data_IF_133483868704
#
_entry.id   IF_133483868704
#
_cell.length_a   1.000
_cell.length_b   1.000
_cell.length_c   1.000
_cell.angle_alpha   90.00
_cell.angle_beta   90.00
_cell.angle_gamma   90.00
#
_symmetry.space_group_name_H-M   'P 1'
#
loop_
_entity.id
_entity.type
_entity.pdbx_description
1 polymer ?
#
# COMPACT_ATOMS: atom_id res chain seq x y z
N UNK A 1 35.46 -87.98 -11.50
CA UNK A 1 36.55 -88.10 -12.19
C UNK A 1 37.41 -86.80 -12.68
N UNK A 2 38.38 -86.96 -11.93
CA UNK A 2 40.10 -87.32 -12.21
C UNK A 2 40.14 -85.79 -13.81
N UNK A 3 41.27 -85.53 -13.51
CA UNK A 3 42.63 -85.03 -12.85
C UNK A 3 43.00 -84.19 -13.31
N UNK A 4 43.73 -83.33 -12.47
CA UNK A 4 44.99 -83.27 -12.38
C UNK A 4 46.04 -83.18 -13.66
N UNK A 5 46.77 -81.80 -13.51
CA UNK A 5 48.19 -82.22 -13.99
C UNK A 5 48.90 -80.94 -13.84
N UNK A 6 49.70 -80.43 -12.48
CA UNK A 6 51.42 -79.72 -12.66
C UNK A 6 52.14 -79.69 -13.67
N UNK A 7 52.84 -78.62 -13.21
CA UNK A 7 53.90 -78.28 -14.24
C UNK A 7 54.37 -76.92 -14.00
N UNK A 8 55.35 -76.68 -12.91
CA UNK A 8 56.60 -76.39 -11.89
C UNK A 8 57.50 -75.18 -12.97
N UNK A 9 57.88 -74.02 -12.68
CA UNK A 9 58.96 -73.29 -12.14
C UNK A 9 59.54 -73.37 -13.74
N UNK A 10 59.66 -71.81 -13.04
CA UNK A 10 61.65 -71.02 -13.43
C UNK A 10 61.50 -69.66 -12.98
N UNK A 11 62.37 -69.32 -12.03
CA UNK A 11 63.23 -68.17 -11.39
C UNK A 11 63.16 -67.31 -12.75
N UNK A 12 63.40 -65.93 -12.68
CA UNK A 12 64.37 -64.64 -12.81
C UNK A 12 64.62 -63.57 -12.54
N UNK A 13 64.90 -63.23 -11.83
CA UNK A 13 65.69 -62.26 -11.35
C UNK A 13 65.36 -61.10 -11.86
N UNK A 14 64.59 -59.78 -10.84
CA UNK A 14 65.36 -58.43 -10.44
C UNK A 14 65.12 -57.29 -11.57
N UNK A 15 64.36 -56.10 -11.72
CA UNK A 15 65.31 -55.06 -12.27
C UNK A 15 64.22 -54.08 -10.92
N UNK A 16 65.11 -53.44 -10.44
CA UNK A 16 64.37 -52.03 -9.58
C UNK A 16 64.67 -50.89 -10.23
N UNK A 17 63.27 -50.32 -10.69
CA UNK A 17 63.28 -48.90 -11.16
C UNK A 17 62.33 -48.47 -10.14
N UNK A 18 63.14 -47.38 -9.64
CA UNK A 18 62.50 -46.73 -8.80
C UNK A 18 61.82 -45.31 -9.57
N UNK A 19 60.72 -45.43 -9.56
CA UNK A 19 59.92 -44.29 -10.22
C UNK A 19 59.27 -43.61 -9.51
N UNK A 20 60.06 -41.99 -9.00
CA UNK A 20 59.54 -41.40 -8.35
C UNK A 20 57.88 -40.65 -8.61
N UNK A 21 57.05 -40.76 -8.18
CA UNK A 21 55.63 -40.21 -8.68
C UNK A 21 55.75 -38.77 -7.62
N UNK A 22 56.00 -38.00 -8.45
CA UNK A 22 55.93 -36.44 -8.26
C UNK A 22 54.40 -36.21 -8.26
N UNK A 23 53.80 -36.47 -6.91
CA UNK A 23 52.35 -35.82 -7.18
C UNK A 23 52.12 -34.30 -7.06
N UNK A 24 52.01 -33.48 -8.43
CA UNK A 24 51.68 -32.69 -8.52
C UNK A 24 50.36 -32.36 -7.66
N UNK A 25 50.43 -31.32 -6.59
CA UNK A 25 49.25 -30.80 -6.31
C UNK A 25 49.00 -29.20 -6.42
N UNK A 26 47.80 -29.61 -7.57
CA UNK A 26 47.68 -28.29 -8.02
C UNK A 26 46.19 -27.86 -6.95
N UNK A 27 47.05 -26.88 -6.00
CA UNK A 27 45.93 -26.17 -5.01
C UNK A 27 45.42 -25.31 -5.84
N UNK A 28 44.04 -25.32 -6.42
CA UNK A 28 43.04 -24.44 -6.77
C UNK A 28 42.59 -23.59 -5.72
N UNK A 29 43.01 -22.44 -5.52
CA UNK A 29 43.26 -21.29 -5.00
C UNK A 29 41.50 -20.88 -5.55
N UNK A 30 40.51 -21.48 -5.06
CA UNK A 30 39.15 -20.60 -5.35
C UNK A 30 39.47 -18.95 -4.56
N UNK A 31 39.65 -18.39 -5.51
CA UNK A 31 39.24 -17.09 -5.52
C UNK A 31 37.96 -16.67 -4.89
N UNK A 32 37.44 -16.84 -3.50
CA UNK A 32 36.04 -15.60 -3.54
C UNK A 32 36.78 -14.25 -3.58
N UNK A 33 35.92 -14.12 -4.32
CA UNK A 33 36.10 -12.65 -5.35
C UNK A 33 35.10 -12.26 -3.53
N UNK A 34 35.29 -10.79 -3.18
CA UNK A 34 34.75 -10.09 -2.59
C UNK A 34 33.87 -9.35 -3.39
N UNK A 35 32.70 -9.34 -3.47
CA UNK A 35 31.65 -8.94 -4.02
C UNK A 35 32.19 -7.71 -4.09
N UNK A 36 32.54 -6.66 -4.94
CA UNK A 36 32.23 -4.67 -5.29
C UNK A 36 31.20 -4.71 -4.19
N UNK A 37 31.77 -3.48 -3.26
CA UNK A 37 30.16 -3.16 -2.39
C UNK A 37 29.20 -2.85 -3.27
N UNK A 38 28.21 -3.10 -3.10
CA UNK A 38 26.65 -2.87 -3.92
C UNK A 38 26.77 -1.24 -4.02
N UNK A 39 26.44 -0.49 -5.02
CA UNK A 39 26.42 1.02 -5.20
C UNK A 39 25.12 1.43 -4.28
N UNK A 40 25.45 2.21 -3.12
CA UNK A 40 24.24 3.17 -2.68
C UNK A 40 23.75 4.15 -3.97
N UNK A 41 22.52 4.11 -3.43
CA UNK A 41 22.48 5.62 -4.23
C UNK A 41 21.35 6.40 -2.91
N UNK A 42 21.95 7.40 -3.13
CA UNK A 42 20.45 8.85 -2.21
C UNK A 42 19.60 9.07 -3.44
N UNK A 43 18.27 8.49 -2.29
CA UNK A 43 17.14 9.12 -2.68
C UNK A 43 16.61 10.24 -1.90
N UNK A 44 16.28 11.42 -2.57
CA UNK A 44 15.27 12.23 -2.07
C UNK A 44 13.94 12.26 -2.03
N UNK A 45 13.14 12.05 -0.84
CA UNK A 45 11.59 12.06 -0.61
C UNK A 45 11.47 13.48 -0.05
N UNK A 46 10.44 13.71 -1.16
CA UNK A 46 9.15 15.53 -0.49
C UNK A 46 8.39 15.03 -0.38
N UNK A 47 8.09 14.96 0.82
CA UNK A 47 6.68 14.64 0.82
C UNK A 47 5.71 15.79 1.03
N UNK A 48 4.49 15.35 1.00
CA UNK A 48 3.06 16.44 0.55
C UNK A 48 2.93 17.40 1.88
N UNK A 49 3.46 16.88 2.76
CA UNK A 49 3.12 17.76 4.44
C UNK A 49 3.38 16.48 5.26
N UNK A 50 4.13 17.14 6.72
CA UNK A 50 4.57 16.37 7.83
C UNK A 50 4.05 16.91 9.06
N UNK A 51 3.09 17.95 8.53
CA UNK A 51 2.24 19.17 9.76
C UNK A 51 1.50 17.77 10.82
N UNK A 52 1.44 18.64 12.29
CA UNK A 52 1.20 17.25 12.96
C UNK A 52 -0.14 17.67 13.16
N UNK A 53 -1.10 16.57 12.82
CA UNK A 53 -2.34 16.32 13.00
C UNK A 53 -3.34 16.38 11.15
N UNK A 54 -2.13 16.86 10.26
CA UNK A 54 -2.93 16.91 8.58
C UNK A 54 -2.76 15.22 7.87
N UNK A 55 -3.70 15.34 7.92
CA UNK A 55 -4.30 13.65 7.24
C UNK A 55 -4.10 13.98 5.50
N UNK A 56 -3.66 12.49 5.16
CA UNK A 56 -3.17 12.45 3.54
C UNK A 56 -4.38 11.93 3.23
N UNK A 57 -4.37 11.77 1.87
CA UNK A 57 -5.32 11.33 0.74
C UNK A 57 -6.70 10.72 1.07
N UNK A 58 -7.18 11.73 2.58
CA UNK A 58 -9.10 11.45 2.76
C UNK A 58 -8.88 10.17 3.55
N UNK A 59 -7.69 10.07 4.34
CA UNK A 59 -7.44 8.70 4.92
C UNK A 59 -7.52 9.23 6.67
N UNK A 60 -6.93 8.49 7.74
CA UNK A 60 -6.64 8.50 9.01
C UNK A 60 -5.02 9.11 9.52
N UNK A 61 -4.29 8.46 7.89
CA UNK A 61 -2.93 8.02 8.24
C UNK A 61 -2.22 9.95 7.60
N UNK A 62 -1.15 10.22 8.09
CA UNK A 62 -0.45 11.42 8.14
C UNK A 62 1.06 11.47 7.56
N UNK A 63 1.62 12.81 7.04
CA UNK A 63 2.79 12.39 6.24
C UNK A 63 4.11 11.69 6.68
N UNK A 64 3.89 11.73 8.44
CA UNK A 64 5.16 11.20 9.30
C UNK A 64 4.86 9.54 8.91
N UNK A 65 3.71 9.19 9.19
CA UNK A 65 3.07 7.43 8.52
C UNK A 65 4.12 7.26 7.43
N UNK A 66 3.88 7.99 6.40
CA UNK A 66 4.44 7.79 5.53
C UNK A 66 6.14 7.87 5.05
N UNK A 67 6.55 8.89 5.58
CA UNK A 67 7.88 9.22 5.84
C UNK A 67 8.78 7.74 6.69
N UNK A 68 7.74 7.50 7.96
CA UNK A 68 8.22 6.05 8.49
C UNK A 68 8.46 4.67 7.78
N UNK A 69 7.24 4.87 6.57
CA UNK A 69 7.37 3.88 5.72
C UNK A 69 8.48 3.80 4.73
N UNK A 70 9.02 4.84 4.28
CA UNK A 70 10.21 5.11 4.01
C UNK A 70 11.66 4.81 4.42
N UNK A 71 11.49 5.39 5.65
CA UNK A 71 12.86 4.71 6.62
C UNK A 71 12.94 2.95 7.12
N UNK A 72 11.71 2.41 7.02
CA UNK A 72 11.44 0.94 7.14
C UNK A 72 12.38 0.58 5.94
N UNK A 73 11.62 0.87 5.02
CA UNK A 73 12.03 0.12 3.37
C UNK A 73 13.05 0.03 3.24
N UNK A 74 13.99 1.73 3.39
CA UNK A 74 15.35 1.47 2.94
C UNK A 74 16.47 0.76 3.39
N UNK A 75 15.61 0.11 4.79
CA UNK A 75 16.65 -0.50 5.87
C UNK A 75 17.29 -1.87 5.01
N UNK A 76 16.32 -2.48 4.22
CA UNK A 76 16.82 -3.55 3.56
C UNK A 76 17.41 -3.31 1.53
N UNK A 77 17.52 -1.72 1.22
CA UNK A 77 17.49 -2.07 0.27
C UNK A 77 18.94 -0.73 -0.06
N UNK A 78 20.38 -1.02 -0.77
CA UNK A 78 21.46 -0.07 -1.39
C UNK A 78 20.89 1.52 -0.82
N UNK A 79 20.11 2.17 -0.20
CA UNK A 79 19.47 3.45 -0.54
C UNK A 79 19.81 4.12 0.70
N UNK A 80 20.37 5.56 0.44
CA UNK A 80 20.47 6.56 1.48
C UNK A 80 19.35 7.30 1.83
N UNK A 81 18.56 8.11 2.29
CA UNK A 81 16.90 8.81 2.42
C UNK A 81 17.47 10.26 2.81
N UNK A 82 17.53 10.82 2.01
CA UNK A 82 17.06 12.37 2.52
C UNK A 82 15.55 12.85 2.15
N UNK A 83 15.36 13.50 3.09
CA UNK A 83 13.60 14.25 3.40
C UNK A 83 13.53 15.68 3.12
N UNK A 84 12.56 16.01 2.71
CA UNK A 84 12.14 17.23 2.42
C UNK A 84 10.38 17.24 2.65
N UNK A 85 9.75 18.48 3.48
CA UNK A 85 8.58 18.32 3.35
C UNK A 85 8.27 19.90 2.82
N UNK A 86 6.93 19.31 1.98
CA UNK A 86 6.38 20.30 0.89
C UNK A 86 5.80 21.17 1.61
N UNK A 87 5.02 20.98 2.61
CA UNK A 87 4.32 21.81 3.68
C UNK A 87 2.90 22.23 3.06
N UNK A 88 2.92 21.34 1.65
CA UNK A 88 1.30 21.90 1.12
C UNK A 88 1.92 23.14 -0.27
N UNK A 89 2.91 23.81 -0.19
CA UNK A 89 3.60 25.31 -0.48
C UNK A 89 4.57 24.51 -2.02
N UNK A 90 3.71 25.47 -2.86
CA UNK A 90 4.41 25.05 -4.41
C UNK A 90 6.31 26.21 -4.22
N UNK A 91 5.85 27.15 -3.46
CA UNK A 91 7.14 27.83 -3.27
C UNK A 91 8.04 26.63 -2.21
N UNK A 92 7.80 26.26 -1.22
CA UNK A 92 8.60 25.34 -0.93
C UNK A 92 9.05 23.66 -1.40
N UNK A 93 8.05 23.06 -2.19
CA UNK A 93 8.49 22.34 -3.16
C UNK A 93 9.45 22.35 -4.04
N UNK A 94 9.43 23.88 -4.73
CA UNK A 94 10.65 24.02 -5.69
C UNK A 94 12.08 24.20 -4.89
N UNK A 95 11.98 25.03 -3.65
CA UNK A 95 13.08 25.03 -2.87
C UNK A 95 14.27 23.77 -2.45
N UNK A 96 13.07 23.12 -2.02
CA UNK A 96 13.19 21.50 -2.11
C UNK A 96 13.86 20.80 -3.38
N UNK A 97 13.37 20.99 -3.86
CA UNK A 97 13.89 20.47 -5.09
C UNK A 97 15.46 21.19 -5.51
N UNK A 98 15.86 21.94 -5.52
CA UNK A 98 16.96 23.27 -5.46
C UNK A 98 17.88 22.52 -4.27
N UNK A 99 17.36 22.21 -3.06
CA UNK A 99 18.17 21.37 -1.88
C UNK A 99 18.95 20.31 -2.78
N UNK A 100 17.78 19.63 -2.89
CA UNK A 100 17.83 18.12 -3.63
C UNK A 100 18.89 18.26 -4.68
N UNK A 101 18.83 19.56 -5.94
CA UNK A 101 20.04 19.14 -6.90
C UNK A 101 21.18 19.72 -5.93
N UNK A 102 21.81 20.70 -4.96
CA UNK A 102 22.34 20.95 -4.14
C UNK A 102 23.22 19.87 -3.74
N UNK A 103 22.58 19.06 -3.39
CA UNK A 103 22.59 17.54 -2.69
C UNK A 103 23.21 16.27 -3.57
N UNK A 104 23.35 16.57 -5.00
CA UNK A 104 23.25 15.78 -6.17
C UNK A 104 22.67 14.65 -5.80
N UNK A 105 21.37 14.17 -5.38
CA UNK A 105 20.65 13.38 -4.99
C UNK A 105 20.15 12.76 -6.43
N UNK A 106 20.49 11.59 -6.39
CA UNK A 106 20.24 10.20 -7.78
C UNK A 106 18.88 10.28 -8.59
N UNK A 107 18.14 10.31 -7.23
CA UNK A 107 16.66 10.45 -7.45
C UNK A 107 15.77 11.25 -6.74
N UNK A 108 14.93 11.87 -6.95
CA UNK A 108 13.85 12.56 -6.63
C UNK A 108 12.64 12.11 -6.48
N UNK A 109 11.64 11.68 -5.40
CA UNK A 109 10.41 11.33 -5.37
C UNK A 109 9.70 12.21 -5.07
N UNK A 110 8.26 12.76 -5.68
CA UNK A 110 8.29 13.70 -5.78
C UNK A 110 6.50 13.63 -5.20
N UNK A 111 5.98 13.86 -3.80
CA UNK A 111 4.79 13.81 -3.62
C UNK A 111 4.31 15.18 -3.00
N UNK A 112 3.58 15.74 -4.14
CA UNK A 112 2.86 17.34 -3.70
C UNK A 112 1.50 17.23 -5.06
N UNK A 113 0.35 17.68 -4.23
CA UNK A 113 -0.70 18.09 -4.91
C UNK A 113 -1.23 19.43 -5.81
N UNK A 114 -0.25 20.22 -6.06
CA UNK A 114 -0.50 21.09 -7.10
C UNK A 114 0.39 20.76 -8.06
N UNK A 115 -0.62 20.77 -9.15
CA UNK A 115 0.15 20.71 -11.05
C UNK A 115 1.38 21.55 -10.84
N UNK A 116 0.90 22.78 -10.50
CA UNK A 116 1.64 23.87 -10.91
C UNK A 116 3.27 23.77 -10.44
N UNK A 117 3.27 23.32 -9.18
CA UNK A 117 4.41 23.06 -8.43
C UNK A 117 5.43 21.65 -8.93
N UNK A 118 4.29 20.77 -9.39
CA UNK A 118 4.93 19.55 -9.90
C UNK A 118 5.36 19.89 -11.18
N UNK A 119 4.80 20.86 -11.80
CA UNK A 119 5.58 21.23 -13.40
C UNK A 119 6.91 22.31 -13.12
N UNK A 120 7.07 22.94 -12.24
CA UNK A 120 8.11 23.84 -12.04
C UNK A 120 9.28 22.63 -11.45
N UNK A 121 8.72 21.90 -10.63
CA UNK A 121 9.92 20.63 -9.63
C UNK A 121 10.61 19.93 -11.05
N UNK A 122 9.59 19.38 -11.96
CA UNK A 122 10.33 18.31 -13.28
C UNK A 122 10.74 19.36 -14.07
N UNK A 123 10.92 20.90 -14.22
CA UNK A 123 11.81 21.18 -14.90
C UNK A 123 13.26 21.21 -14.44
N UNK A 124 12.96 21.70 -13.44
CA UNK A 124 14.29 21.79 -12.40
C UNK A 124 15.03 20.52 -12.48
N UNK A 125 14.56 19.40 -12.29
CA UNK A 125 14.80 18.24 -11.90
C UNK A 125 15.58 17.90 -13.28
N UNK A 126 14.84 17.56 -14.52
CA UNK A 126 14.83 17.62 -15.85
C UNK A 126 16.63 18.47 -16.06
N UNK A 127 16.34 19.55 -15.80
CA UNK A 127 17.73 20.50 -16.33
C UNK A 127 18.88 20.18 -15.25
N UNK A 128 18.67 19.55 -14.07
CA UNK A 128 19.70 19.00 -13.33
C UNK A 128 19.71 17.86 -13.92
N UNK A 129 18.90 16.57 -14.33
CA UNK A 129 19.75 15.23 -15.10
C UNK A 129 19.18 13.99 -14.35
N UNK A 130 18.46 14.82 -12.63
CA UNK A 130 18.33 13.55 -11.88
C UNK A 130 16.24 13.36 -12.58
N UNK A 131 16.28 12.03 -12.42
CA UNK A 131 15.00 11.33 -12.71
C UNK A 131 14.11 11.82 -11.56
N UNK A 132 12.75 11.59 -12.04
CA UNK A 132 11.91 11.98 -10.81
C UNK A 132 11.05 11.14 -11.07
N UNK A 133 10.29 10.24 -9.58
CA UNK A 133 9.07 9.60 -9.62
C UNK A 133 8.10 10.20 -8.71
N UNK A 134 6.81 10.26 -9.53
CA UNK A 134 5.55 11.15 -9.31
C UNK A 134 5.05 9.84 -7.97
N UNK A 135 4.36 10.55 -6.79
CA UNK A 135 3.58 10.14 -5.91
C UNK A 135 2.10 10.16 -6.10
N UNK A 136 1.07 9.77 -5.67
CA UNK A 136 -0.15 10.04 -5.89
C UNK A 136 -0.87 11.11 -6.85
N UNK A 137 -0.25 12.02 -7.65
CA UNK A 137 -0.22 13.76 -8.34
C UNK A 137 1.13 13.24 -9.32
N UNK A 138 0.79 13.68 -10.86
CA UNK A 138 1.50 13.17 -11.59
C UNK A 138 2.61 14.74 -11.75
N UNK A 139 3.50 14.24 -12.08
CA UNK A 139 4.84 15.02 -12.70
C UNK A 139 5.22 14.85 -13.95
N UNK A 140 5.08 16.32 -14.72
CA UNK A 140 5.45 15.75 -16.06
C UNK A 140 6.51 14.77 -16.61
N UNK A 141 6.42 13.81 -17.25
CA UNK A 141 7.64 13.18 -17.85
C UNK A 141 8.04 12.10 -16.97
N UNK A 142 7.88 12.08 -15.75
CA UNK A 142 8.00 10.85 -14.29
C UNK A 142 6.92 9.94 -14.84
N UNK A 143 7.51 8.79 -14.07
CA UNK A 143 6.48 7.80 -13.42
C UNK A 143 5.49 8.17 -12.55
N UNK A 144 4.37 7.50 -12.62
CA UNK A 144 3.61 7.86 -11.59
C UNK A 144 3.37 6.64 -10.52
N UNK A 145 3.47 6.43 -9.33
CA UNK A 145 3.12 5.88 -8.42
C UNK A 145 1.40 6.22 -8.05
N UNK A 146 0.70 5.78 -7.60
CA UNK A 146 -0.99 6.68 -7.46
C UNK A 146 -1.89 5.03 -6.65
N UNK A 147 -2.64 6.12 -5.77
CA UNK A 147 -3.90 5.20 -5.57
C UNK A 147 -4.97 4.98 -6.74
N UNK A 148 -5.46 3.76 -6.61
CA UNK A 148 -6.67 3.57 -7.87
C UNK A 148 -8.35 4.06 -6.56
N UNK A 149 -8.20 5.37 -6.91
CA UNK A 149 -9.71 5.55 -5.99
C UNK A 149 -10.64 4.53 -6.29
N UNK A 150 -10.52 4.69 -8.22
CA UNK A 150 -12.15 4.20 -8.99
C UNK A 150 -11.65 2.28 -8.49
N UNK A 151 -11.15 1.90 -8.50
CA UNK A 151 -10.59 0.11 -7.83
C UNK A 151 -11.07 0.40 -6.76
N UNK A 152 -10.49 1.17 -5.41
CA UNK A 152 -11.03 0.83 -3.99
C UNK A 152 -12.48 1.04 -3.70
N UNK A 153 -12.89 2.35 -4.61
CA UNK A 153 -14.60 2.33 -4.21
C UNK A 153 -15.34 1.28 -5.05
N UNK A 154 -14.67 0.39 -6.12
CA UNK A 154 -15.35 -1.03 -6.88
C UNK A 154 -15.16 -1.58 -5.63
N UNK A 155 -14.12 -2.23 -5.20
CA UNK A 155 -13.63 -2.82 -3.63
C UNK A 155 -15.00 -2.72 -2.65
N UNK A 156 -15.21 -1.57 -2.33
CA UNK A 156 -16.16 -1.27 -1.36
C UNK A 156 -17.77 -1.72 -2.02
N UNK A 157 -18.05 -0.85 -2.99
CA UNK A 157 -19.04 -1.09 -3.26
C UNK A 157 -19.65 -2.93 -3.35
N UNK A 158 -18.35 -3.68 -3.74
CA UNK A 158 -18.58 -5.04 -4.59
C UNK A 158 -19.34 -5.83 -2.74
N UNK A 159 -18.26 -5.51 -2.12
CA UNK A 159 -18.46 -6.34 -0.91
C UNK A 159 -20.03 -5.73 0.22
N UNK A 160 -20.30 -4.98 -0.08
CA UNK A 160 -21.22 -4.08 0.49
C UNK A 160 -22.86 -4.61 -0.19
N UNK A 161 -22.62 -4.76 -1.83
CA UNK A 161 -24.35 -5.40 -2.75
C UNK A 161 -23.84 -6.81 -2.46
N UNK A 162 -22.49 -7.82 -2.20
CA UNK A 162 -22.47 -9.37 -2.42
C UNK A 162 -22.70 -9.56 -0.85
N UNK A 163 -22.62 -8.67 0.34
CA UNK A 163 -23.41 -9.15 1.93
C UNK A 163 -24.72 -8.77 1.74
N UNK A 164 -25.31 -7.55 1.03
CA UNK A 164 -27.04 -7.47 0.71
C UNK A 164 -27.51 -8.95 -0.09
N UNK A 165 -26.81 -9.09 -1.02
CA UNK A 165 -27.61 -10.46 -2.01
C UNK A 165 -27.72 -11.38 -1.54
N UNK A 166 -26.44 -11.78 -0.05
CA UNK A 166 -26.23 -13.16 1.20
C UNK A 166 -27.13 -13.10 2.44
N UNK A 167 -27.50 -11.95 2.73
CA UNK A 167 -28.28 -11.76 3.90
C UNK A 167 -29.30 -10.81 3.48
N UNK A 168 -29.55 -10.64 2.74
CA UNK A 168 -31.16 -9.14 2.67
C UNK A 168 -31.83 -9.64 1.33
N UNK A 169 -31.64 -10.84 0.72
CA UNK A 169 -32.41 -11.44 -0.50
C UNK A 169 -33.68 -10.51 -0.52
N UNK A 170 -34.18 -9.96 -1.93
CA UNK A 170 -35.27 -9.76 -2.23
C UNK A 170 -35.74 -8.76 -0.79
N UNK A 171 -35.04 -7.88 0.59
CA UNK A 171 -35.54 -7.06 1.36
C UNK A 171 -35.00 -5.69 0.66
N UNK A 172 -35.92 -4.61 0.38
CA UNK A 172 -35.76 -3.36 0.09
C UNK A 172 -34.60 -2.96 0.62
N UNK A 173 -33.53 -2.43 0.03
CA UNK A 173 -32.42 -1.92 0.47
C UNK A 173 -31.83 -0.77 -0.28
N UNK A 174 -31.33 0.17 0.08
CA UNK A 174 -30.81 1.58 0.18
C UNK A 174 -29.59 1.49 0.21
N UNK A 175 -28.64 2.35 -0.62
CA UNK A 175 -27.12 2.50 -0.27
C UNK A 175 -27.03 3.75 -0.12
N UNK A 176 -25.78 4.34 0.25
CA UNK A 176 -25.39 5.76 1.35
C UNK A 176 -23.76 5.75 0.55
N UNK A 177 -23.05 6.62 -0.16
CA UNK A 177 -21.84 7.05 0.31
C UNK A 177 -21.85 8.27 0.51
N UNK A 178 -20.83 8.18 2.10
CA UNK A 178 -21.05 9.86 2.60
C UNK A 178 -19.69 10.09 3.15
N UNK A 179 -19.11 11.48 3.27
CA UNK A 179 -17.71 11.49 3.41
C UNK A 179 -17.60 13.04 2.65
N UNK A 180 -15.93 12.93 2.20
CA UNK A 180 -15.31 14.07 1.13
C UNK A 180 -16.22 13.47 -0.31
N UNK A 181 -17.36 13.30 -0.54
CA UNK A 181 -17.75 12.85 -1.89
C UNK A 181 -17.39 13.87 -2.58
N UNK A 182 -17.05 15.24 -2.94
CA UNK A 182 -16.50 15.87 -3.86
C UNK A 182 -15.22 16.21 -3.97
N UNK A 183 -13.91 15.84 -3.06
CA UNK A 183 -12.99 15.62 -3.32
C UNK A 183 -12.26 14.07 -3.78
N UNK A 184 -13.14 13.02 -3.90
CA UNK A 184 -12.77 11.94 -4.07
C UNK A 184 -13.99 11.29 -4.88
N UNK A 185 -14.40 11.83 -6.22
CA UNK A 185 -15.78 11.25 -7.10
C UNK A 185 -15.53 10.07 -7.54
N UNK A 186 -13.28 9.66 -8.35
CA UNK A 186 -13.48 8.59 -8.48
C UNK A 186 -14.02 7.36 -7.59
N UNK A 187 -13.59 7.46 -6.35
CA UNK A 187 -14.44 5.92 -5.18
C UNK A 187 -15.42 6.58 -5.39
N UNK A 188 -16.23 7.37 -5.18
CA UNK A 188 -17.42 8.02 -4.79
C UNK A 188 -18.41 6.81 -6.06
N UNK A 189 -17.27 7.04 -7.36
CA UNK A 189 -18.32 6.56 -8.46
C UNK A 189 -18.13 5.44 -8.59
N UNK A 190 -16.69 4.91 -8.15
CA UNK A 190 -16.61 3.30 -8.26
C UNK A 190 -17.46 2.27 -7.38
N UNK A 191 -17.88 3.11 -6.02
CA UNK A 191 -19.07 2.36 -5.08
C UNK A 191 -20.02 2.62 -5.93
N UNK A 192 -20.76 3.30 -6.33
CA UNK A 192 -21.81 3.60 -6.84
C UNK A 192 -21.91 2.60 -8.18
N UNK A 193 -21.29 2.81 -9.23
CA UNK A 193 -21.04 1.41 -9.88
C UNK A 193 -21.20 -0.21 -9.71
N UNK A 194 -20.29 -0.51 -8.71
CA UNK A 194 -20.19 -1.60 -8.15
C UNK A 194 -21.60 -2.09 -7.41
N UNK A 195 -22.01 -1.20 -6.85
CA UNK A 195 -23.60 -1.07 -6.25
C UNK A 195 -24.56 -1.89 -7.44
N UNK A 196 -24.50 -0.11 -8.35
CA UNK A 196 -25.56 -1.09 -9.10
C UNK A 196 -25.35 -1.76 -10.29
N UNK A 197 -24.38 -2.62 -10.42
CA UNK A 197 -24.12 -3.41 -11.37
C UNK A 197 -24.85 -5.19 -9.92
N UNK A 198 -24.01 -5.10 -9.05
CA UNK A 198 -25.03 -6.16 -8.43
C UNK A 198 -26.75 -5.80 -8.10
N UNK A 199 -26.83 -5.02 -7.54
CA UNK A 199 -28.33 -4.71 -7.42
C UNK A 199 -28.89 -3.17 -7.94
N UNK A 200 -29.16 -3.69 -9.41
CA UNK A 200 -29.44 -2.48 -10.24
C UNK A 200 -30.70 -1.70 -9.62
N UNK A 201 -31.73 -2.10 -8.87
CA UNK A 201 -32.46 -1.10 -7.98
C UNK A 201 -32.38 -0.78 -6.87
N UNK A 202 -31.21 -0.84 -6.64
CA UNK A 202 -30.95 0.21 -5.24
C UNK A 202 -30.31 1.71 -5.45
N UNK A 203 -31.07 2.94 -5.01
CA UNK A 203 -30.88 3.74 -4.58
C UNK A 203 -29.82 4.18 -4.13
N UNK A 204 -28.75 4.73 -4.72
CA UNK A 204 -27.51 5.20 -4.33
C UNK A 204 -27.57 6.68 -4.04
N UNK A 205 -27.37 7.25 -2.80
CA UNK A 205 -27.56 8.50 -2.39
C UNK A 205 -25.92 8.71 -1.74
N UNK A 206 -25.70 10.44 -2.17
CA UNK A 206 -24.50 10.37 -1.58
C UNK A 206 -24.38 11.67 -0.16
N UNK A 207 -23.73 12.07 0.64
CA UNK A 207 -23.76 13.00 1.61
C UNK A 207 -22.06 13.47 1.65
N UNK A 208 -21.88 14.89 1.46
CA UNK A 208 -20.97 15.58 1.47
C UNK A 208 -21.01 16.19 3.09
N UNK A 209 -20.20 15.39 3.53
CA UNK A 209 -19.32 15.98 5.11
C UNK A 209 -18.24 17.25 4.76
N UNK A 210 -17.55 17.17 3.75
CA UNK A 210 -16.23 18.02 3.84
C UNK A 210 -15.27 17.72 4.58
N UNK A 211 -15.59 16.47 4.93
CA UNK A 211 -14.38 15.81 5.56
C UNK A 211 -14.68 15.82 7.60
N UNK A 212 -15.60 16.30 7.54
CA UNK A 212 -15.61 17.16 9.37
C UNK A 212 -16.52 15.78 9.97
N UNK A 213 -16.60 14.48 10.91
CA UNK A 213 -17.05 13.06 10.90
C UNK A 213 -18.04 13.83 11.66
N UNK A 214 -18.16 15.01 12.64
CA UNK A 214 -19.60 15.24 13.22
C UNK A 214 -20.66 15.99 12.12
N UNK A 215 -20.63 16.11 11.05
CA UNK A 215 -21.50 16.31 10.06
C UNK A 215 -22.51 14.83 9.84
N UNK A 216 -21.41 13.66 9.85
CA UNK A 216 -22.20 12.61 9.39
C UNK A 216 -24.06 11.76 10.05
N UNK A 217 -23.96 12.68 11.41
CA UNK A 217 -25.28 12.53 12.28
C UNK A 217 -26.47 13.14 11.98
N UNK A 218 -25.73 14.12 11.69
CA UNK A 218 -26.97 15.08 11.25
C UNK A 218 -27.54 15.09 9.53
N UNK A 219 -26.43 14.43 8.96
CA UNK A 219 -26.99 14.45 7.47
C UNK A 219 -27.60 12.99 7.35
N UNK A 220 -27.44 11.53 8.27
CA UNK A 220 -27.72 10.38 7.93
C UNK A 220 -29.21 10.17 8.59
N UNK A 221 -29.17 10.75 9.73
CA UNK A 221 -30.02 10.55 10.92
C UNK A 221 -31.30 10.51 10.23
N UNK A 222 -31.81 11.93 9.00
CA UNK A 222 -33.07 11.95 8.26
C UNK A 222 -32.98 10.65 7.17
N UNK A 223 -32.08 10.08 6.68
CA UNK A 223 -32.28 9.62 5.32
C UNK A 223 -33.06 7.92 6.18
N UNK A 224 -32.01 7.65 7.91
CA UNK A 224 -32.84 6.36 8.13
C UNK A 224 -34.13 6.52 8.68
N UNK A 225 -34.61 7.65 9.27
CA UNK A 225 -35.95 8.17 9.63
C UNK A 225 -37.08 7.86 8.18
N UNK A 226 -36.47 8.26 6.68
CA UNK A 226 -37.37 8.22 5.99
C UNK A 226 -37.50 6.94 5.45
N UNK A 227 -36.82 5.77 5.69
CA UNK A 227 -36.97 4.38 5.26
C UNK A 227 -35.94 3.73 6.83
N UNK A 228 -37.58 3.16 7.34
CA UNK A 228 -37.89 2.69 8.37
C UNK A 228 -37.54 1.39 8.15
N UNK A 229 -38.13 0.68 6.95
CA UNK A 229 -38.68 -0.64 6.46
C UNK A 229 -37.47 -1.04 5.62
N UNK A 230 -36.20 -0.45 5.25
CA UNK A 230 -35.22 -0.57 4.16
C UNK A 230 -34.20 -0.58 4.91
N UNK A 231 -33.09 -1.81 4.35
CA UNK A 231 -31.81 -2.42 4.74
C UNK A 231 -31.24 -1.33 4.12
N UNK A 232 -30.05 -0.92 4.86
CA UNK A 232 -29.06 -0.03 4.51
C UNK A 232 -27.59 -0.18 3.95
N UNK A 233 -26.76 0.09 3.08
CA UNK A 233 -25.79 -0.07 2.88
C UNK A 233 -24.46 1.49 3.06
N UNK A 234 -23.59 1.33 3.44
CA UNK A 234 -23.08 2.81 3.56
C UNK A 234 -21.50 2.47 3.34
N UNK A 235 -20.76 3.05 2.53
CA UNK A 235 -20.02 3.06 2.07
C UNK A 235 -18.95 4.72 2.80
N UNK A 236 -18.45 4.94 3.26
CA UNK A 236 -17.59 5.56 4.12
C UNK A 236 -16.31 6.20 3.10
N UNK A 237 -16.00 7.61 2.72
CA UNK A 237 -14.82 7.79 2.34
C UNK A 237 -13.87 7.58 2.95
N UNK A 238 -13.59 7.26 4.38
CA UNK A 238 -12.73 7.37 5.36
C UNK A 238 -13.26 6.12 6.31
N UNK A 239 -12.00 5.87 7.21
CA UNK A 239 -12.50 5.45 9.10
C UNK A 239 -13.29 5.63 9.63
N UNK A 240 -12.58 7.40 9.59
CA UNK A 240 -13.49 8.51 10.86
C UNK A 240 -14.79 8.49 10.27
N UNK A 241 -15.14 8.98 9.14
CA UNK A 241 -16.79 8.58 8.86
C UNK A 241 -17.06 7.50 8.85
N UNK A 242 -16.53 6.57 8.95
CA UNK A 242 -16.99 4.79 9.17
C UNK A 242 -17.33 4.45 10.46
N UNK A 243 -16.87 5.39 11.66
CA UNK A 243 -17.18 5.50 12.92
C UNK A 243 -18.31 6.37 13.30
N UNK A 244 -17.56 7.50 12.83
CA UNK A 244 -19.02 8.13 12.82
C UNK A 244 -20.56 7.77 12.30
N UNK A 245 -20.18 7.16 11.05
CA UNK A 245 -22.06 6.40 10.60
C UNK A 245 -22.59 5.51 11.76
N UNK A 246 -21.37 4.44 12.19
CA UNK A 246 -21.51 3.35 12.49
C UNK A 246 -22.26 3.80 14.11
N UNK A 247 -21.74 4.84 14.85
CA UNK A 247 -22.62 5.65 15.90
C UNK A 247 -23.76 6.39 15.67
N UNK A 248 -24.33 6.96 14.53
CA UNK A 248 -25.20 7.61 13.98
C UNK A 248 -26.50 6.40 13.73
N UNK A 249 -26.10 5.20 13.55
CA UNK A 249 -26.30 4.22 12.77
C UNK A 249 -27.35 3.03 14.35
N UNK A 250 -26.55 3.11 15.17
CA UNK A 250 -26.55 2.84 16.36
C UNK A 250 -27.46 3.46 17.28
N UNK A 251 -27.50 5.03 17.47
CA UNK A 251 -28.39 5.81 17.97
C UNK A 251 -29.72 6.26 17.34
N UNK A 252 -29.75 5.73 15.80
CA UNK A 252 -30.87 5.68 15.71
C UNK A 252 -31.57 4.01 15.59
N UNK A 253 -30.89 3.05 16.33
CA UNK A 253 -31.60 1.85 16.56
C UNK A 253 -31.47 0.75 15.46
N UNK A 254 -30.99 1.58 13.99
CA UNK A 254 -30.69 0.68 12.40
C UNK A 254 -29.58 -0.10 12.50
N UNK A 255 -28.82 -0.51 13.77
CA UNK A 255 -27.88 -1.35 13.73
C UNK A 255 -27.71 -2.85 13.02
N UNK A 256 -29.14 -3.27 12.94
CA UNK A 256 -29.34 -5.02 12.36
C UNK A 256 -29.52 -4.76 11.51
N UNK A 257 -30.15 -3.19 10.30
CA UNK A 257 -30.45 -3.01 8.99
C UNK A 257 -29.22 -2.41 8.40
N UNK A 258 -28.25 -2.34 8.89
CA UNK A 258 -27.06 -1.45 8.22
C UNK A 258 -25.92 -2.41 8.19
N UNK A 259 -24.91 -2.58 7.19
CA UNK A 259 -23.67 -2.49 7.00
C UNK A 259 -22.80 -1.64 6.25
N UNK A 260 -21.04 -1.35 6.95
CA UNK A 260 -20.52 -0.37 6.60
C UNK A 260 -19.33 -1.08 6.46
N UNK A 261 -18.72 0.12 5.02
CA UNK A 261 -18.01 -0.30 4.60
C UNK A 261 -16.75 0.95 4.50
N UNK A 262 -15.47 1.38 5.18
CA UNK A 262 -14.36 2.31 5.57
C UNK A 262 -13.16 2.10 4.20
N UNK A 263 -12.75 3.27 4.34
CA UNK A 263 -11.52 3.43 3.65
C UNK A 263 -10.02 3.70 3.92
N UNK A 264 -9.17 3.21 3.95
CA UNK A 264 -7.95 3.60 4.64
C UNK A 264 -7.46 2.42 5.14
N UNK A 265 -7.68 1.91 6.45
CA UNK A 265 -7.18 1.00 7.41
C UNK A 265 -6.49 1.47 7.95
N UNK A 266 -6.57 2.85 8.42
CA UNK A 266 -6.35 3.62 9.51
C UNK A 266 -6.06 3.33 10.84
N UNK A 267 -5.61 3.59 12.03
CA UNK A 267 -5.15 2.96 13.59
C UNK A 267 -6.84 3.44 14.05
N UNK A 268 -7.52 4.23 13.73
CA UNK A 268 -8.86 4.59 14.16
C UNK A 268 -9.88 3.13 14.45
N UNK A 269 -9.41 2.06 13.08
CA UNK A 269 -10.64 0.98 12.87
C UNK A 269 -9.65 -0.40 12.82
N UNK A 270 -8.93 -0.26 12.96
CA UNK A 270 -7.86 -1.70 12.96
C UNK A 270 -7.16 -1.85 14.63
N UNK A 271 -7.44 -3.08 14.89
CA UNK A 271 -6.75 -2.46 16.51
C UNK A 271 -5.12 -3.41 16.44
N UNK A 272 -4.70 -2.77 17.94
CA UNK A 272 -3.95 -3.77 18.21
C UNK A 272 -4.06 -4.72 19.53
N UNK A 273 -3.04 -5.53 19.93
CA UNK A 273 -3.29 -6.60 21.01
C UNK A 273 -3.87 -5.97 22.03
N UNK A 274 -4.06 -4.51 22.49
CA UNK A 274 -4.60 -4.31 23.60
C UNK A 274 -5.70 -3.39 23.41
N UNK A 275 -6.31 -3.14 22.38
CA UNK A 275 -7.01 -1.97 22.35
C UNK A 275 -8.40 -2.67 21.00
N UNK A 276 -9.74 -2.72 21.12
CA UNK A 276 -10.33 -3.66 20.64
C UNK A 276 -11.33 -2.40 19.25
N UNK A 277 -10.35 -2.83 18.19
CA UNK A 277 -11.06 -2.01 17.32
C UNK A 277 -12.81 -2.41 16.63
N UNK A 278 -13.06 -1.92 15.08
CA UNK A 278 -13.72 -2.43 14.62
C UNK A 278 -13.45 -3.77 13.68
N UNK A 279 -12.60 -3.87 13.17
CA UNK A 279 -11.83 -4.85 12.64
C UNK A 279 -11.30 -5.97 13.35
N UNK A 280 -11.04 -6.04 14.93
CA UNK A 280 -10.71 -7.16 15.71
C UNK A 280 -11.10 -8.23 15.29
N UNK A 281 -10.14 -9.88 15.24
CA UNK A 281 -11.26 -10.55 14.49
C UNK A 281 -11.83 -11.02 15.81
N UNK A 282 -12.14 -10.89 16.48
CA UNK A 282 -13.17 -11.12 17.96
C UNK A 282 -14.38 -9.89 17.91
N UNK A 283 -14.25 -9.20 17.01
CA UNK A 283 -15.58 -8.50 16.75
C UNK A 283 -16.57 -8.91 15.78
N UNK A 284 -17.88 -9.70 16.55
CA UNK A 284 -18.56 -10.50 15.59
C UNK A 284 -19.55 -9.88 15.14
N UNK A 285 -19.97 -8.77 16.21
CA UNK A 285 -21.42 -8.09 15.83
C UNK A 285 -21.26 -6.59 16.09
N UNK A 286 -20.34 -6.63 15.30
CA UNK A 286 -19.99 -5.36 14.25
C UNK A 286 -20.34 -5.10 12.96
N UNK A 287 -21.17 -3.99 12.52
CA UNK A 287 -21.59 -3.50 11.34
C UNK A 287 -20.84 -2.97 10.31
N UNK A 288 -19.71 -2.64 10.72
CA UNK A 288 -18.48 -2.49 10.22
C UNK A 288 -18.31 -4.25 9.12
N UNK A 289 -18.31 -4.13 8.41
CA UNK A 289 -18.16 -4.95 7.48
C UNK A 289 -16.62 -5.24 7.27
N UNK A 290 -15.87 -4.20 7.08
CA UNK A 290 -14.37 -3.77 6.79
C UNK A 290 -13.81 -2.45 6.02
N UNK A 291 -12.78 -2.22 5.87
CA UNK A 291 -12.33 -0.76 5.47
C UNK A 291 -11.09 -1.54 4.28
N UNK A 292 -11.35 -0.60 3.21
CA UNK A 292 -10.37 -1.03 2.17
C UNK A 292 -9.05 -0.37 2.28
N UNK A 293 -7.85 -1.26 2.40
CA UNK A 293 -6.77 -0.37 2.75
C UNK A 293 -5.75 0.39 1.64
N UNK A 294 -5.29 1.15 1.97
CA UNK A 294 -4.48 2.12 1.33
C UNK A 294 -2.83 2.37 1.11
N UNK A 295 -2.60 1.07 2.56
CA UNK A 295 -1.20 1.08 2.70
C UNK A 295 -0.11 2.57 2.09
N UNK A 296 -0.60 3.36 2.75
CA UNK A 296 0.15 4.25 3.13
C UNK A 296 1.31 4.60 3.88
N UNK A 297 1.05 3.55 5.10
CA UNK A 297 2.23 3.35 6.32
C UNK A 297 2.92 2.10 5.55
N UNK A 298 2.79 1.97 4.25
CA UNK A 298 3.75 0.86 3.36
C UNK A 298 3.98 1.69 2.48
N UNK A 299 3.76 3.04 1.83
CA UNK A 299 4.42 3.47 0.59
C UNK A 299 5.62 3.23 0.72
N UNK A 300 6.76 3.36 1.69
CA UNK A 300 7.95 3.27 0.97
C UNK A 300 8.33 1.61 0.32
N UNK A 301 7.52 0.28 0.47
CA UNK A 301 8.00 -0.84 0.25
C UNK A 301 7.74 -0.97 -0.99
N UNK A 302 6.90 0.22 -1.85
CA UNK A 302 6.30 0.46 -3.20
C UNK A 302 7.01 1.30 -4.02
N UNK A 303 7.34 2.11 -3.20
CA UNK A 303 7.82 3.11 -3.85
C UNK A 303 9.66 3.52 -4.29
N UNK A 304 10.34 2.81 -3.09
CA UNK A 304 11.66 2.50 -3.04
C UNK A 304 12.55 1.10 -4.68
N UNK A 305 11.47 0.21 -4.52
CA UNK A 305 11.97 -0.48 -5.33
C UNK A 305 11.72 0.40 -6.72
N UNK A 306 10.79 0.75 -7.28
CA UNK A 306 10.11 1.39 -8.49
C UNK A 306 11.31 2.51 -9.02
N UNK A 307 12.22 3.62 -7.64
CA UNK A 307 13.16 4.04 -7.44
C UNK A 307 14.38 3.35 -8.44
N UNK A 308 14.36 2.34 -7.22
CA UNK A 308 15.87 1.79 -7.77
C UNK A 308 15.89 1.07 -9.25
N UNK A 309 14.80 0.52 -9.68
CA UNK A 309 14.74 -0.14 -11.23
C UNK A 309 15.01 1.04 -12.08
N UNK A 310 14.57 2.54 -11.55
CA UNK A 310 14.39 3.08 -12.33
C UNK A 310 15.95 3.49 -12.45
N UNK A 311 16.96 3.87 -11.10
CA UNK A 311 18.51 4.08 -11.29
C UNK A 311 19.29 3.17 -12.11
N UNK A 312 18.43 1.79 -12.10
CA UNK A 312 19.30 0.73 -12.60
C UNK A 312 19.31 0.60 -14.46
N UNK A 313 18.47 1.58 -15.17
CA UNK A 313 18.02 1.86 -16.19
C UNK A 313 17.13 0.60 -16.64
N UNK A 314 16.30 -0.41 -15.72
CA UNK A 314 15.35 -1.35 -15.98
C UNK A 314 13.91 -0.54 -15.84
N UNK A 315 13.18 -1.16 -16.93
CA UNK A 315 12.12 -0.40 -17.74
C UNK A 315 10.96 -0.68 -16.23
N UNK A 316 10.22 0.29 -16.33
CA UNK A 316 8.93 0.70 -15.34
C UNK A 316 7.95 1.35 -16.16
N UNK A 317 6.74 1.09 -15.17
CA UNK A 317 5.41 1.28 -15.85
C UNK A 317 5.04 2.65 -15.68
N UNK A 318 4.72 3.37 -16.64
CA UNK A 318 4.56 4.98 -16.71
C UNK A 318 3.39 5.24 -15.44
N UNK A 319 2.33 4.33 -15.59
CA UNK A 319 1.20 4.56 -13.63
C UNK A 319 1.58 3.18 -13.40
N UNK A 320 1.81 2.74 -12.20
CA UNK A 320 2.17 2.27 -10.91
C UNK A 320 0.56 1.78 -9.93
N UNK A 321 -0.01 1.30 -9.94
CA UNK A 321 -1.31 1.90 -8.88
C UNK A 321 -1.24 0.62 -7.76
N UNK A 322 -1.35 1.49 -6.62
CA UNK A 322 -1.92 0.59 -5.22
C UNK A 322 -2.97 -0.19 -5.18
N UNK A 323 -1.79 -1.78 -4.72
CA UNK A 323 -3.13 -3.23 -4.66
C UNK A 323 -3.61 -2.72 -3.44
N UNK A 324 -5.02 -2.41 -3.74
CA UNK A 324 -5.85 -1.90 -2.83
C UNK A 324 -6.93 -3.70 -2.40
N UNK A 325 -7.00 -3.49 -1.07
CA UNK A 325 -7.84 -4.77 -0.71
C UNK A 325 -8.65 -4.55 0.56
N UNK A 326 -9.80 -5.17 0.44
CA UNK A 326 -10.67 -5.23 1.83
C UNK A 326 -10.13 -5.96 2.84
N UNK A 327 -9.60 -5.11 3.78
CA UNK A 327 -9.59 -5.90 5.55
C UNK A 327 -10.75 -5.83 5.95
N UNK A 328 -10.91 -7.10 6.40
CA UNK A 328 -12.29 -7.77 7.74
C UNK A 328 -11.47 -8.00 8.86
N UNK A 329 -12.50 -8.12 9.47
CA UNK A 329 -12.59 -8.54 10.45
C UNK A 329 -11.89 -10.72 10.80
N UNK A 330 -11.41 -11.18 9.42
CA UNK A 330 -11.18 -12.34 9.09
C UNK A 330 -9.78 -12.03 8.73
N UNK A 331 -9.02 -11.46 8.26
CA UNK A 331 -8.01 -11.25 7.21
C UNK A 331 -6.93 -10.28 7.74
N UNK A 332 -8.00 -9.43 9.05
CA UNK A 332 -6.56 -7.58 9.26
C UNK A 332 -5.53 -7.89 9.88
N UNK A 333 -5.35 -9.69 10.65
CA UNK A 333 -3.88 -9.92 11.16
C UNK A 333 -3.05 -10.64 10.19
N UNK A 334 -3.48 -11.05 8.60
CA UNK A 334 -2.72 -11.28 7.74
C UNK A 334 -2.16 -10.25 7.86
N UNK A 335 -2.69 -8.64 7.40
CA UNK A 335 -2.46 -7.57 6.91
C UNK A 335 -1.89 -6.61 8.08
N UNK A 336 -2.59 -6.83 9.06
CA UNK A 336 -1.74 -5.72 10.39
C UNK A 336 -2.00 -6.55 11.63
N UNK A 337 -0.44 -7.50 11.24
CA UNK A 337 -0.64 -8.17 12.51
C UNK A 337 -0.21 -7.15 14.05
N UNK A 338 -0.63 -7.73 15.19
CA UNK A 338 -0.48 -6.90 15.98
C UNK A 338 0.82 -6.86 16.72
N UNK A 339 1.14 -5.07 16.94
CA UNK A 339 2.43 -5.12 17.34
C UNK A 339 2.95 -5.80 18.55
N UNK A 340 2.51 -6.51 19.67
CA UNK A 340 3.15 -7.26 20.54
C UNK A 340 3.73 -8.72 19.95
N UNK A 341 3.13 -8.84 18.67
CA UNK A 341 3.77 -10.18 17.89
C UNK A 341 5.26 -9.71 17.49
N UNK A 342 5.76 -9.07 17.06
CA UNK A 342 7.38 -8.82 16.65
C UNK A 342 7.99 -8.32 17.72
#
# INVERSE_FOLDING_TARGET
>A
MIDSVRGSASLSRAALVRGSIAAALVSFAVAVGAAAPERRYTIAFANATEEPGASVEGTGFTGAEIRQSFVLAARTLPIDLVFYDNHGDDARALANAEAAIARRVDLYVQYHQSATGNAGVAQRMKAAGIPVLAVNEAVPGAPLYSLDNAAAGRIAGDALAQFAARTWAAQPTVAIVIGRVSAHPERVQGVAEAVRKRLPKVRVSMLETQGNPAQVAPLLAPLLAAQPASKVLIAATDDATALAAKAAVEAAGRARDTVIVGHGVDRSIHGGASDRKELDPTNRTGIVLGSVAFYLDRMGYQVLPLALRMLRGEPVPARTATPHKLITPANVFAEYPPYDMN
#
